data_IF_964001980579
#
_entry.id   IF_964001980579
#
_cell.length_a   1.000
_cell.length_b   1.000
_cell.length_c   1.000
_cell.angle_alpha   90.00
_cell.angle_beta   90.00
_cell.angle_gamma   90.00
#
_symmetry.space_group_name_H-M   'P 1'
#
loop_
_entity.id
_entity.type
_entity.pdbx_description
1 polymer ?
#
# COMPACT_ATOMS: atom_id res chain seq x y z
N UNK A 1 -24.72 -27.81 13.49
CA UNK A 1 -24.95 -26.88 12.54
C UNK A 1 -25.87 -26.14 13.49
N UNK A 2 -25.14 -25.07 14.57
CA UNK A 2 -26.38 -24.58 15.12
C UNK A 2 -26.90 -23.55 15.22
N UNK A 3 -28.02 -23.45 14.47
CA UNK A 3 -28.89 -22.47 13.75
C UNK A 3 -29.33 -20.81 15.08
N UNK A 4 -28.45 -20.88 15.86
CA UNK A 4 -29.18 -20.03 17.09
C UNK A 4 -28.50 -18.71 17.29
N UNK A 5 -27.91 -17.54 16.05
CA UNK A 5 -27.24 -16.71 16.06
C UNK A 5 -27.92 -15.43 15.91
N UNK A 6 -29.46 -15.46 16.72
CA UNK A 6 -30.11 -14.38 17.64
C UNK A 6 -29.67 -13.61 18.90
N UNK A 7 -29.37 -12.22 18.81
CA UNK A 7 -29.42 -11.58 20.13
C UNK A 7 -30.28 -11.93 20.92
N UNK A 8 -29.45 -12.22 22.29
CA UNK A 8 -30.85 -11.91 22.92
C UNK A 8 -31.76 -11.03 23.61
N UNK A 9 -33.11 -10.99 24.09
CA UNK A 9 -33.98 -9.98 24.03
C UNK A 9 -33.31 -8.57 24.60
N UNK A 10 -32.05 -9.05 25.22
CA UNK A 10 -31.87 -7.96 26.47
C UNK A 10 -30.82 -7.06 25.97
N UNK A 11 -30.16 -7.20 23.86
CA UNK A 11 -29.24 -6.64 23.52
C UNK A 11 -29.82 -6.00 22.54
N UNK A 12 -30.65 -5.10 23.29
CA UNK A 12 -31.57 -3.89 22.26
C UNK A 12 -30.34 -2.16 22.03
N UNK A 13 -30.00 -2.25 21.01
CA UNK A 13 -29.06 -1.37 21.10
C UNK A 13 -29.38 0.13 20.59
N UNK A 14 -29.88 0.74 21.33
CA UNK A 14 -30.45 2.06 20.86
C UNK A 14 -29.06 3.13 20.35
N UNK A 15 -28.97 3.06 19.11
CA UNK A 15 -27.82 3.66 18.72
C UNK A 15 -28.32 5.33 18.46
N UNK A 16 -29.70 5.83 18.82
CA UNK A 16 -29.54 7.30 19.09
C UNK A 16 -28.52 7.99 20.39
N UNK A 17 -28.87 7.00 21.53
CA UNK A 17 -27.89 7.56 22.31
C UNK A 17 -26.04 6.82 22.57
N UNK A 18 -25.68 6.73 20.98
CA UNK A 18 -24.28 5.76 20.52
C UNK A 18 -23.44 7.51 20.93
N UNK A 19 -22.49 7.62 21.59
CA UNK A 19 -21.59 8.22 21.88
C UNK A 19 -20.08 8.10 20.88
N UNK A 20 -19.75 9.47 19.90
CA UNK A 20 -18.71 9.79 18.99
C UNK A 20 -17.78 9.01 20.05
N UNK A 21 -16.52 8.07 18.38
CA UNK A 21 -15.86 7.23 19.62
C UNK A 21 -14.75 7.89 19.63
N UNK A 22 -14.22 7.74 21.12
CA UNK A 22 -13.58 8.89 21.68
C UNK A 22 -11.88 8.26 21.40
N UNK A 23 -11.57 7.96 20.37
CA UNK A 23 -10.66 7.21 19.33
C UNK A 23 -10.59 7.64 17.74
N UNK A 24 -11.91 8.05 17.68
CA UNK A 24 -11.94 8.88 16.10
C UNK A 24 -10.98 9.66 15.61
N UNK A 25 -10.88 10.76 16.73
CA UNK A 25 -10.48 11.50 16.99
C UNK A 25 -8.22 11.88 16.48
N UNK A 26 -8.70 10.03 17.34
CA UNK A 26 -6.94 10.21 16.91
C UNK A 26 -6.14 9.78 15.69
N UNK A 27 -7.44 9.11 15.01
CA UNK A 27 -7.23 8.70 13.53
C UNK A 27 -7.17 10.77 12.50
N UNK A 28 -6.18 10.69 12.13
CA UNK A 28 -6.90 12.62 11.05
C UNK A 28 -7.66 11.33 9.94
N UNK A 29 -8.59 11.98 9.42
CA UNK A 29 -9.17 11.54 8.57
C UNK A 29 -8.53 10.90 7.52
N UNK A 30 -7.34 11.80 6.98
CA UNK A 30 -6.44 11.57 6.06
C UNK A 30 -5.15 10.68 6.41
N UNK A 31 -5.29 9.89 7.40
CA UNK A 31 -4.70 8.81 7.95
C UNK A 31 -5.08 7.52 8.11
N UNK A 32 -3.63 6.81 6.57
CA UNK A 32 -3.94 5.74 6.00
C UNK A 32 -3.31 4.35 7.13
N UNK A 33 -3.95 3.45 7.23
CA UNK A 33 -3.42 2.23 7.93
C UNK A 33 -3.02 1.51 6.98
N UNK A 34 -1.34 0.56 7.16
CA UNK A 34 -0.95 -0.04 6.16
C UNK A 34 -0.19 -1.31 7.19
N UNK A 35 -0.82 -2.22 6.93
CA UNK A 35 -0.48 -3.32 8.18
C UNK A 35 0.72 -3.95 7.07
N UNK A 36 2.04 -3.91 7.88
CA UNK A 36 3.44 -4.78 6.97
C UNK A 36 3.68 -6.28 7.69
N UNK A 37 3.72 -6.82 6.88
CA UNK A 37 4.73 -8.59 7.73
C UNK A 37 5.38 -8.81 8.20
N UNK A 38 5.57 -9.60 9.34
CA UNK A 38 5.91 -9.48 10.57
C UNK A 38 7.79 -9.16 10.27
N UNK A 39 8.21 -10.26 9.42
CA UNK A 39 9.41 -10.12 8.29
C UNK A 39 9.98 -8.24 8.22
N UNK A 40 8.63 -7.59 7.86
CA UNK A 40 9.42 -6.47 6.95
C UNK A 40 9.48 -5.60 8.38
N UNK A 41 8.51 -5.49 9.82
CA UNK A 41 8.46 -4.76 10.03
C UNK A 41 9.54 -5.12 11.29
N UNK A 42 10.24 -6.06 11.01
CA UNK A 42 11.02 -6.28 11.89
C UNK A 42 12.68 -5.70 11.76
N UNK A 43 12.79 -5.25 10.12
CA UNK A 43 13.96 -4.93 9.27
C UNK A 43 12.99 -2.91 9.49
N UNK A 44 11.69 -2.90 9.65
CA UNK A 44 11.34 -1.37 9.71
C UNK A 44 10.80 -1.25 10.59
N UNK A 45 11.45 -0.72 11.94
CA UNK A 45 10.87 -0.20 13.26
C UNK A 45 9.58 0.91 12.85
N UNK A 46 9.87 2.03 12.13
CA UNK A 46 9.08 2.76 12.29
C UNK A 46 8.53 3.36 11.06
N UNK A 47 7.38 4.13 10.77
CA UNK A 47 6.89 4.27 9.45
C UNK A 47 7.74 5.04 8.93
N UNK A 48 8.41 6.37 9.76
CA UNK A 48 9.35 6.76 8.75
C UNK A 48 10.50 6.34 8.07
N UNK A 49 11.01 5.45 8.63
CA UNK A 49 11.78 4.43 7.62
C UNK A 49 11.33 3.94 6.62
N UNK A 50 9.93 3.39 6.66
CA UNK A 50 9.78 2.82 5.61
C UNK A 50 9.45 4.26 4.43
N UNK A 51 8.53 5.01 4.86
CA UNK A 51 8.05 6.19 3.83
C UNK A 51 9.72 6.98 3.44
N UNK A 52 10.55 6.95 4.17
CA UNK A 52 11.74 7.58 3.86
C UNK A 52 12.60 6.68 2.51
N UNK A 53 12.76 4.99 2.87
CA UNK A 53 13.15 4.14 1.96
C UNK A 53 12.44 4.19 0.55
N UNK A 54 11.22 3.96 0.18
CA UNK A 54 10.21 4.18 -0.41
C UNK A 54 10.00 5.16 -1.36
N UNK A 55 10.75 6.26 -0.60
CA UNK A 55 10.69 7.93 -1.52
C UNK A 55 11.76 7.20 -2.27
N UNK A 56 13.18 7.06 -1.55
CA UNK A 56 14.84 6.53 -2.38
C UNK A 56 14.46 6.35 -3.79
N UNK A 57 13.65 4.67 -3.00
CA UNK A 57 13.56 4.04 -4.46
C UNK A 57 12.46 4.63 -5.57
N UNK A 58 11.63 5.48 -5.02
CA UNK A 58 10.86 6.07 -6.27
C UNK A 58 11.60 6.98 -6.79
N UNK A 59 12.32 7.84 -6.25
CA UNK A 59 13.01 8.63 -7.18
C UNK A 59 14.55 7.95 -7.44
N UNK A 60 14.96 6.66 -7.31
CA UNK A 60 15.57 6.13 -7.84
C UNK A 60 15.09 5.41 -9.74
N UNK A 61 13.92 5.19 -9.22
CA UNK A 61 13.01 4.36 -9.93
C UNK A 61 13.00 5.56 -11.77
N UNK A 62 12.64 6.93 -10.80
CA UNK A 62 12.29 7.96 -11.62
C UNK A 62 13.56 8.28 -12.53
N UNK A 63 14.78 8.14 -11.64
CA UNK A 63 16.28 8.55 -13.10
C UNK A 63 16.65 7.67 -13.43
N UNK A 64 16.37 6.82 -13.91
CA UNK A 64 16.65 5.32 -14.09
C UNK A 64 16.23 5.97 -16.00
N UNK A 65 17.45 6.46 -16.85
CA UNK A 65 17.15 6.12 -18.22
C UNK A 65 16.79 5.09 -18.70
N UNK A 66 15.50 5.00 -19.13
CA UNK A 66 15.35 4.29 -20.36
C UNK A 66 15.95 4.26 -21.36
N UNK A 67 17.04 3.47 -21.06
CA UNK A 67 17.74 3.34 -22.54
C UNK A 67 17.96 2.09 -23.15
N UNK A 68 17.67 1.68 -24.75
CA UNK A 68 18.14 0.62 -25.22
C UNK A 68 17.01 -0.21 -25.17
N UNK A 69 16.32 0.41 -26.45
CA UNK A 69 15.81 -0.91 -27.89
C UNK A 69 17.05 -0.82 -28.64
N UNK A 70 17.87 -1.52 -28.56
CA UNK A 70 19.13 -1.46 -29.72
C UNK A 70 18.44 -1.30 -30.62
N UNK A 71 19.15 -0.07 -31.08
CA UNK A 71 19.28 0.12 -33.07
C UNK A 71 19.82 -0.93 -33.37
N UNK A 72 19.42 -2.59 -33.79
CA UNK A 72 20.16 -2.84 -34.82
C UNK A 72 19.87 -2.42 -36.02
N UNK A 73 21.02 -1.27 -36.37
CA UNK A 73 21.52 -1.12 -37.79
C UNK A 73 21.54 -1.72 -38.67
N UNK A 74 20.41 -2.49 -39.45
CA UNK A 74 20.70 -3.28 -40.58
C UNK A 74 21.56 -2.88 -41.89
N UNK A 75 22.72 -2.70 -41.75
CA UNK A 75 23.89 -3.02 -42.86
C UNK A 75 23.55 -3.27 -43.95
N UNK A 76 23.07 -3.03 -45.30
CA UNK A 76 22.45 -3.26 -46.29
C UNK A 76 23.63 -3.49 -46.75
N UNK A 77 24.25 -5.17 -47.15
CA UNK A 77 24.95 -5.42 -48.03
C UNK A 77 24.49 -5.19 -49.76
N UNK A 78 24.65 -4.20 -50.59
CA UNK A 78 25.28 -4.05 -51.57
C UNK A 78 25.61 -4.91 -52.20
N UNK A 79 25.29 -6.08 -53.16
CA UNK A 79 25.61 -7.03 -54.03
C UNK A 79 25.09 -6.34 -55.39
N UNK A 80 26.27 -6.40 -56.19
CA UNK A 80 25.65 -5.92 -58.33
C UNK A 80 25.94 -7.21 -58.90
N UNK A 81 24.82 -6.94 -60.05
CA UNK A 81 24.30 -7.62 -61.03
C UNK A 81 23.20 -8.15 -61.31
#
# INVERSE_FOLDING_TARGET
MDENNELLDHYDFDYSKAKPNRFAARIDQESVIVVLDPDVADIFPTSEVVNDTLRAVAAALRNIPTSTTEQHKSKTPSVPA
#
